data_IF_200183319047
#
_entry.id   IF_200183319047
#
_cell.length_a   1.000
_cell.length_b   1.000
_cell.length_c   1.000
_cell.angle_alpha   90.00
_cell.angle_beta   90.00
_cell.angle_gamma   90.00
#
_symmetry.space_group_name_H-M   'P 1'
#
loop_
_entity.id
_entity.type
_entity.pdbx_description
1 polymer ?
#
# COMPACT_ATOMS: atom_id res chain seq x y z
N UNK A 1 -9.55 47.55 -35.05
CA UNK A 1 -8.02 46.92 -34.66
C UNK A 1 -8.30 45.74 -34.24
N UNK A 2 -7.37 45.15 -35.39
CA UNK A 2 -7.06 43.52 -35.06
C UNK A 2 -5.86 43.62 -34.76
N UNK A 3 -5.10 43.04 -33.67
CA UNK A 3 -3.88 42.65 -33.72
C UNK A 3 -3.92 41.34 -32.32
N UNK A 4 -3.00 40.12 -32.29
CA UNK A 4 -2.59 38.88 -32.91
C UNK A 4 -2.11 37.96 -32.14
N UNK A 5 -1.75 36.61 -32.46
CA UNK A 5 -0.70 35.78 -32.42
C UNK A 5 -0.94 34.87 -31.29
N UNK A 6 -1.53 33.87 -31.49
CA UNK A 6 -0.25 32.90 -32.27
C UNK A 6 -1.53 31.05 -32.03
N UNK A 7 -1.87 30.92 -33.04
CA UNK A 7 -1.44 29.02 -33.23
C UNK A 7 -0.27 28.11 -32.84
N UNK A 8 -0.76 27.20 -32.57
CA UNK A 8 0.35 26.23 -32.80
C UNK A 8 -0.56 24.41 -33.10
N UNK A 9 -0.80 24.55 -34.47
CA UNK A 9 -1.59 23.00 -35.13
C UNK A 9 -0.23 22.20 -35.36
N UNK A 10 -0.74 20.91 -34.57
CA UNK A 10 -0.45 19.75 -35.35
C UNK A 10 -1.18 18.40 -35.31
N UNK A 11 -2.00 18.27 -36.05
CA UNK A 11 -2.36 16.69 -36.84
C UNK A 11 -0.91 16.04 -37.23
N UNK A 12 -0.96 14.84 -37.26
CA UNK A 12 -0.92 13.55 -38.26
C UNK A 12 -1.39 12.88 -38.11
N UNK A 13 -2.24 12.59 -39.52
CA UNK A 13 -3.12 11.57 -40.05
C UNK A 13 -2.01 11.41 -41.47
N UNK A 14 -1.40 10.20 -41.29
CA UNK A 14 -1.36 9.55 -42.64
C UNK A 14 -1.78 7.95 -42.64
N UNK A 15 -2.36 7.58 -43.31
CA UNK A 15 -1.98 6.00 -43.80
C UNK A 15 -1.49 5.17 -43.73
N UNK A 16 -0.95 3.90 -43.71
CA UNK A 16 -2.20 3.27 -44.17
C UNK A 16 -1.73 1.84 -45.24
N UNK A 17 -1.93 0.26 -45.27
CA UNK A 17 -1.48 -0.52 -46.62
C UNK A 17 -2.72 -1.49 -45.69
N UNK A 18 -3.66 -2.18 -46.36
CA UNK A 18 -4.11 -3.40 -46.75
C UNK A 18 -3.29 -3.88 -48.01
N UNK A 19 -3.55 -4.96 -47.80
CA UNK A 19 -3.30 -6.22 -48.57
C UNK A 19 -3.85 -7.50 -47.86
N UNK A 20 -5.27 -7.80 -48.51
CA UNK A 20 -5.80 -9.25 -48.39
C UNK A 20 -4.70 -10.04 -49.36
N UNK A 21 -4.73 -11.17 -49.05
CA UNK A 21 -4.95 -12.68 -50.27
C UNK A 21 -4.90 -13.63 -49.13
N UNK A 22 -5.92 -14.47 -49.26
CA UNK A 22 -6.16 -16.14 -48.53
C UNK A 22 -5.40 -17.03 -49.57
N UNK A 23 -4.78 -18.30 -48.35
CA UNK A 23 -4.88 -19.44 -49.17
C UNK A 23 -4.82 -20.26 -47.71
N UNK A 24 -5.41 -21.37 -48.00
CA UNK A 24 -5.51 -22.70 -47.09
C UNK A 24 -4.87 -23.51 -47.06
N UNK A 25 -4.93 -24.96 -46.10
CA UNK A 25 -4.72 -25.91 -45.69
C UNK A 25 -3.21 -26.34 -45.15
N UNK A 26 -2.70 -26.99 -43.90
CA UNK A 26 -1.88 -28.41 -44.42
C UNK A 26 -1.70 -28.62 -43.03
N UNK A 27 -2.42 -29.45 -42.28
CA UNK A 27 -1.64 -29.93 -40.87
C UNK A 27 -0.44 -30.89 -41.14
N UNK A 28 0.58 -30.83 -40.55
CA UNK A 28 1.00 -31.91 -39.01
C UNK A 28 2.14 -31.74 -38.46
N UNK A 29 1.89 -32.06 -37.26
CA UNK A 29 2.62 -33.05 -36.48
C UNK A 29 4.10 -32.43 -35.57
N UNK A 30 4.25 -32.31 -34.97
CA UNK A 30 4.84 -33.05 -33.27
C UNK A 30 6.33 -32.03 -33.04
N UNK A 31 6.40 -32.28 -31.70
CA UNK A 31 7.53 -32.36 -30.78
C UNK A 31 8.10 -31.72 -31.12
N UNK A 32 8.19 -30.44 -29.70
CA UNK A 32 9.93 -30.13 -28.80
C UNK A 32 9.33 -30.09 -27.53
N UNK A 33 10.40 -31.20 -26.95
CA UNK A 33 10.85 -31.35 -25.99
C UNK A 33 10.94 -30.36 -24.62
N UNK A 34 10.88 -30.03 -23.51
CA UNK A 34 11.54 -29.80 -22.45
C UNK A 34 13.07 -29.46 -22.49
N UNK A 35 12.89 -28.27 -22.65
CA UNK A 35 14.56 -27.63 -21.76
C UNK A 35 13.79 -26.65 -20.45
N UNK A 36 13.29 -28.02 -19.73
CA UNK A 36 13.11 -26.76 -18.36
C UNK A 36 14.58 -26.24 -17.91
N UNK A 37 15.03 -25.09 -18.45
CA UNK A 37 15.95 -24.25 -17.08
C UNK A 37 15.36 -24.59 -15.77
N UNK A 38 16.00 -25.51 -14.94
CA UNK A 38 15.80 -25.47 -13.41
C UNK A 38 16.76 -23.54 -13.58
N UNK A 39 16.49 -23.07 -13.16
CA UNK A 39 16.31 -22.13 -12.51
C UNK A 39 16.97 -22.41 -10.82
N UNK A 40 17.57 -22.68 -10.23
CA UNK A 40 17.68 -23.41 -9.16
C UNK A 40 17.82 -21.60 -8.31
N UNK A 41 16.59 -21.53 -7.23
CA UNK A 41 16.21 -20.44 -6.80
C UNK A 41 17.06 -20.27 -6.15
N UNK A 42 17.93 -19.20 -6.55
CA UNK A 42 19.22 -18.51 -5.37
C UNK A 42 17.89 -18.06 -4.37
N UNK A 43 17.94 -19.12 -3.15
CA UNK A 43 17.77 -18.11 -2.12
C UNK A 43 18.88 -16.80 -1.72
N UNK A 44 18.28 -16.13 -2.52
CA UNK A 44 18.89 -14.29 -2.02
C UNK A 44 18.40 -14.41 -0.74
N UNK A 45 19.20 -14.38 0.32
CA UNK A 45 18.58 -13.44 1.56
C UNK A 45 18.39 -11.88 0.86
N UNK A 46 17.69 -11.87 0.82
CA UNK A 46 17.32 -10.30 0.06
C UNK A 46 17.13 -9.42 1.51
N UNK A 47 17.59 -9.00 2.20
CA UNK A 47 17.75 -7.74 3.44
C UNK A 47 17.02 -6.74 2.71
N UNK A 48 16.09 -6.17 3.61
CA UNK A 48 15.92 -4.46 3.22
C UNK A 48 15.92 -3.63 4.59
N UNK A 49 17.35 -3.47 4.89
CA UNK A 49 17.32 -2.38 5.79
C UNK A 49 17.04 -1.06 5.56
N UNK A 50 17.39 -0.82 4.02
CA UNK A 50 16.77 0.49 3.15
C UNK A 50 15.52 -0.17 2.87
N UNK A 51 14.46 1.12 2.85
CA UNK A 51 13.14 0.90 2.24
C UNK A 51 13.60 0.92 0.68
N UNK A 52 13.04 -0.26 -0.35
CA UNK A 52 12.94 -0.11 -1.70
C UNK A 52 12.60 1.01 -2.29
N UNK A 53 11.59 1.72 -1.74
CA UNK A 53 10.77 3.06 -2.18
C UNK A 53 10.51 4.40 -1.06
N UNK A 54 10.14 5.04 -1.39
CA UNK A 54 9.62 6.56 -0.17
C UNK A 54 8.48 6.00 -0.36
N UNK A 55 7.95 5.28 0.75
CA UNK A 55 6.62 4.74 0.97
C UNK A 55 5.23 6.21 0.87
N UNK A 56 5.87 7.37 0.89
CA UNK A 56 5.26 8.70 1.09
C UNK A 56 4.69 9.27 -0.10
N UNK A 57 5.87 8.52 -0.93
CA UNK A 57 5.16 9.31 -2.74
C UNK A 57 3.98 8.95 -2.68
N UNK A 58 3.36 10.28 -3.67
CA UNK A 58 1.86 10.80 -4.28
C UNK A 58 1.11 9.02 -4.85
N UNK A 59 2.30 8.56 -5.93
CA UNK A 59 1.82 7.87 -6.61
C UNK A 59 1.20 6.66 -6.22
N UNK A 60 1.51 6.41 -4.47
CA UNK A 60 1.37 4.86 -3.91
C UNK A 60 -0.17 5.25 -2.85
N UNK A 61 -0.53 6.72 -2.92
CA UNK A 61 -1.86 7.43 -2.53
C UNK A 61 -3.60 6.70 -2.89
N UNK A 62 -3.05 5.96 -4.05
CA UNK A 62 -4.27 6.90 -5.16
C UNK A 62 -5.84 6.06 -4.41
N UNK A 63 -5.42 5.09 -3.77
CA UNK A 63 -6.78 4.51 -2.60
C UNK A 63 -6.95 5.66 -1.37
N UNK A 64 -6.40 6.75 -1.66
CA UNK A 64 -6.65 7.65 -0.07
C UNK A 64 -6.13 6.91 1.00
N UNK A 65 -6.36 7.19 2.20
CA UNK A 65 -6.61 7.43 3.47
C UNK A 65 -7.62 6.41 4.29
N UNK A 66 -7.52 5.48 4.68
CA UNK A 66 -8.56 4.75 5.05
C UNK A 66 -8.48 4.64 6.49
N UNK A 67 -9.31 4.18 7.46
CA UNK A 67 -9.45 3.62 9.06
C UNK A 67 -9.51 1.87 8.76
N UNK A 68 -8.94 0.97 9.48
CA UNK A 68 -9.07 -0.11 9.23
C UNK A 68 -10.24 -0.62 10.92
N UNK A 69 -11.00 -1.52 10.29
CA UNK A 69 -12.06 -2.17 10.94
C UNK A 69 -11.17 -2.23 12.76
N UNK A 70 -11.89 -1.21 13.27
CA UNK A 70 -11.22 -1.50 14.84
C UNK A 70 -11.98 -2.66 15.68
N UNK A 71 -10.83 -4.05 15.64
CA UNK A 71 -10.69 -4.80 16.55
C UNK A 71 -11.84 -4.65 17.25
N UNK A 72 -12.95 -5.23 17.54
CA UNK A 72 -13.37 -5.25 18.75
C UNK A 72 -13.76 -4.31 19.74
N UNK A 73 -13.72 -2.79 19.43
CA UNK A 73 -14.00 -1.28 20.18
C UNK A 73 -12.21 -0.68 21.07
N UNK A 74 -11.90 -1.01 20.39
CA UNK A 74 -10.45 -0.29 20.41
C UNK A 74 -9.84 0.73 19.40
N UNK A 75 -8.87 1.16 19.47
CA UNK A 75 -8.58 2.77 19.15
C UNK A 75 -8.07 1.92 17.76
N UNK A 76 -8.70 2.88 16.51
CA UNK A 76 -8.27 3.10 15.41
C UNK A 76 -7.51 4.08 14.96
N UNK A 77 -6.83 3.99 13.57
CA UNK A 77 -5.66 4.61 13.44
C UNK A 77 -5.80 5.01 11.47
N UNK A 78 -5.27 5.99 11.23
CA UNK A 78 -5.35 6.23 9.73
C UNK A 78 -4.19 5.45 8.88
N UNK A 79 -4.59 4.85 8.17
CA UNK A 79 -3.94 3.75 6.87
C UNK A 79 -4.31 4.38 5.47
N UNK A 80 -2.67 4.34 4.50
CA UNK A 80 -2.89 3.90 3.12
C UNK A 80 -2.35 2.47 3.15
N UNK A 81 -2.69 1.76 1.83
CA UNK A 81 -2.38 0.62 1.84
C UNK A 81 -1.87 0.47 0.38
N UNK A 82 -0.92 0.16 -0.41
CA UNK A 82 -0.38 -0.19 -1.85
C UNK A 82 0.25 -1.62 -1.90
N UNK A 83 -0.11 -1.93 -2.74
CA UNK A 83 0.10 -3.34 -3.82
C UNK A 83 0.64 -3.29 -5.03
N UNK A 84 1.49 -3.74 -4.82
CA UNK A 84 2.51 -3.80 -6.80
C UNK A 84 2.84 -5.67 -6.67
N UNK A 85 2.43 -5.93 -7.80
CA UNK A 85 3.18 -7.46 -7.62
C UNK A 85 4.79 -7.73 -8.13
N UNK A 86 5.66 -6.60 -8.49
CA UNK A 86 6.50 -6.08 -8.53
C UNK A 86 7.50 -5.93 -7.28
N UNK A 87 6.53 -5.12 -6.40
CA UNK A 87 7.38 -4.38 -5.40
C UNK A 87 6.91 -5.14 -4.46
N UNK A 88 5.50 -5.80 -4.03
CA UNK A 88 5.06 -6.55 -2.98
C UNK A 88 3.98 -5.66 -2.28
N UNK A 89 3.86 -5.58 -1.32
CA UNK A 89 2.96 -5.05 -0.47
C UNK A 89 3.08 -3.95 0.71
N UNK A 90 2.76 -2.94 0.81
CA UNK A 90 3.03 -2.10 2.59
C UNK A 90 1.89 -1.30 2.42
N UNK A 91 1.62 -0.91 3.96
CA UNK A 91 1.19 0.22 4.72
C UNK A 91 2.01 1.33 5.23
N UNK A 92 0.79 2.58 4.87
CA UNK A 92 1.48 3.45 5.86
C UNK A 92 0.59 3.70 7.16
N UNK A 93 0.58 4.08 8.28
CA UNK A 93 0.38 3.75 9.66
C UNK A 93 0.67 5.23 10.18
N UNK A 94 -0.59 5.98 10.47
CA UNK A 94 -0.40 6.65 10.71
C UNK A 94 -0.81 6.58 12.67
N UNK A 95 0.57 6.63 13.54
CA UNK A 95 -0.04 6.35 14.89
C UNK A 95 0.60 7.61 16.30
N UNK A 96 -0.73 7.39 16.93
CA UNK A 96 -0.88 8.37 18.11
C UNK A 96 0.27 8.12 19.17
N UNK A 97 0.88 9.58 19.07
CA UNK A 97 2.24 9.27 20.05
C UNK A 97 2.55 9.25 21.67
N UNK A 98 0.52 9.47 21.72
CA UNK A 98 -0.23 9.49 22.92
C UNK A 98 -0.64 8.77 22.68
N UNK A 99 -1.56 8.46 24.06
CA UNK A 99 -2.80 7.68 24.11
C UNK A 99 -4.30 8.45 24.02
N UNK A 100 -3.64 9.66 24.52
CA UNK A 100 -4.65 10.75 24.14
C UNK A 100 -4.70 10.54 22.70
N UNK A 101 -4.24 10.76 21.68
CA UNK A 101 -4.03 11.09 20.33
C UNK A 101 -4.36 9.53 20.06
N UNK A 102 -4.17 8.44 20.78
CA UNK A 102 -4.59 7.21 19.77
C UNK A 102 -6.17 7.10 20.08
N UNK A 103 -6.51 6.92 21.37
CA UNK A 103 -8.00 7.04 22.03
C UNK A 103 -8.84 8.52 20.99
N UNK A 104 -8.40 9.29 20.61
CA UNK A 104 -9.02 9.73 19.68
C UNK A 104 -9.90 9.70 18.40
N UNK A 105 -9.11 8.42 18.26
CA UNK A 105 -9.26 7.73 16.78
C UNK A 105 -10.42 6.21 17.10
N UNK A 106 -10.80 6.06 18.58
CA UNK A 106 -11.57 5.26 19.04
C UNK A 106 -13.31 5.58 19.00
N UNK A 107 -13.54 4.33 18.37
CA UNK A 107 -14.97 4.33 17.74
C UNK A 107 -15.94 4.76 18.91
N UNK A 108 -15.49 4.44 19.94
CA UNK A 108 -16.57 4.72 21.48
C UNK A 108 -16.13 5.94 22.16
N UNK A 109 -15.10 6.38 21.64
CA UNK A 109 -14.95 7.82 22.48
C UNK A 109 -15.57 9.05 21.20
N UNK A 110 -17.05 9.05 22.06
CA UNK A 110 -18.10 10.39 21.89
C UNK A 110 -16.98 12.23 21.10
N UNK A 111 -16.19 11.97 22.35
CA UNK A 111 -15.25 13.55 22.38
C UNK A 111 -14.20 13.24 20.83
N UNK A 112 -14.25 12.02 20.43
CA UNK A 112 -12.83 11.68 19.18
C UNK A 112 -13.09 12.62 18.04
N UNK A 113 -12.66 11.33 17.35
CA UNK A 113 -12.95 11.50 15.61
C UNK A 113 -14.57 11.04 15.31
N UNK A 114 -14.24 10.48 15.89
CA UNK A 114 -15.95 9.87 15.56
C UNK A 114 -17.52 10.91 16.40
N UNK A 115 -16.76 11.46 17.24
CA UNK A 115 -18.03 12.13 17.84
C UNK A 115 -18.76 13.50 16.98
N UNK A 116 -18.02 13.94 16.05
CA UNK A 116 -18.41 14.44 14.70
C UNK A 116 -19.21 14.22 13.88
N UNK A 117 -19.52 12.89 13.68
CA UNK A 117 -20.99 12.59 12.70
C UNK A 117 -22.34 11.90 13.82
N UNK A 118 -23.19 12.48 13.54
CA UNK A 118 -23.94 12.66 13.52
C UNK A 118 -24.77 10.98 13.59
N UNK A 119 -24.26 10.17 12.76
CA UNK A 119 -24.81 8.67 12.58
C UNK A 119 -23.23 7.85 11.84
N UNK A 120 -22.56 7.46 13.06
CA UNK A 120 -21.07 7.04 12.60
C UNK A 120 -21.43 5.69 12.02
N UNK A 121 -22.05 4.93 11.64
CA UNK A 121 -22.66 3.83 10.81
C UNK A 121 -22.76 4.41 8.86
N UNK A 122 -23.44 5.76 8.77
CA UNK A 122 -23.58 6.52 8.02
C UNK A 122 -21.95 6.77 7.27
N UNK A 123 -21.59 7.18 8.37
CA UNK A 123 -20.58 7.98 7.86
C UNK A 123 -18.82 6.94 7.46
N UNK A 124 -18.90 5.59 8.23
CA UNK A 124 -18.02 4.84 8.08
C UNK A 124 -18.41 3.96 6.19
N UNK A 125 -19.61 4.29 6.18
CA UNK A 125 -19.90 4.10 4.38
C UNK A 125 -19.53 5.10 3.74
N UNK A 126 -19.55 6.39 4.54
CA UNK A 126 -18.59 7.17 3.03
C UNK A 126 -17.37 7.26 3.46
N UNK A 127 -16.46 6.75 2.20
CA UNK A 127 -14.87 6.84 2.40
C UNK A 127 -14.33 8.32 2.44
N UNK A 128 -14.80 8.92 1.26
CA UNK A 128 -14.74 9.92 1.22
C UNK A 128 -14.44 11.10 2.21
N UNK A 129 -15.36 11.10 3.00
CA UNK A 129 -16.03 12.27 3.54
C UNK A 129 -14.72 11.61 5.12
N UNK A 130 -14.56 10.69 5.37
CA UNK A 130 -13.68 10.09 6.55
C UNK A 130 -12.21 10.42 5.79
N UNK A 131 -11.75 10.22 4.36
CA UNK A 131 -10.77 10.40 4.14
C UNK A 131 -10.22 11.85 4.63
N UNK A 132 -11.28 12.68 3.99
CA UNK A 132 -11.49 14.23 3.94
C UNK A 132 -11.00 14.81 5.24
N UNK A 133 -11.74 14.27 6.44
CA UNK A 133 -11.73 14.90 7.41
C UNK A 133 -10.21 14.44 8.30
N UNK A 134 -9.73 12.89 7.80
CA UNK A 134 -8.34 12.19 8.14
C UNK A 134 -7.71 13.02 7.49
N UNK A 135 -7.03 13.59 6.28
CA UNK A 135 -6.20 14.17 5.78
C UNK A 135 -6.09 15.60 6.54
N UNK A 136 -7.30 16.55 7.04
CA UNK A 136 -7.64 17.56 7.61
C UNK A 136 -6.98 17.51 9.11
N UNK A 137 -6.86 16.59 9.85
CA UNK A 137 -6.61 16.12 11.50
C UNK A 137 -4.70 16.36 11.24
N UNK A 138 -4.31 15.11 10.45
CA UNK A 138 -3.23 14.70 10.15
C UNK A 138 -2.04 16.20 9.85
N UNK A 139 -2.82 17.01 8.83
CA UNK A 139 -2.62 18.21 8.23
C UNK A 139 -2.38 19.51 9.25
N UNK A 140 -3.24 19.42 10.35
CA UNK A 140 -3.41 20.00 11.40
C UNK A 140 -2.28 19.46 12.65
N UNK A 141 -2.03 18.85 13.10
CA UNK A 141 -1.00 17.63 13.70
C UNK A 141 -0.42 16.88 13.63
N UNK A 142 0.58 17.16 12.45
CA UNK A 142 1.50 16.46 11.75
C UNK A 142 2.37 15.92 12.54
N UNK A 143 3.18 16.35 14.01
CA UNK A 143 3.97 15.89 15.08
C UNK A 143 2.88 15.38 15.73
N UNK A 144 1.85 14.62 16.32
CA UNK A 144 1.40 14.39 17.05
C UNK A 144 1.43 12.52 16.67
N UNK A 145 1.82 12.10 15.73
CA UNK A 145 1.85 11.00 14.83
C UNK A 145 2.97 10.32 14.59
N UNK A 146 3.72 9.09 14.78
CA UNK A 146 4.41 8.64 14.42
C UNK A 146 4.28 7.74 13.07
N UNK A 147 5.12 8.13 11.91
CA UNK A 147 4.53 7.38 10.45
C UNK A 147 5.00 6.08 10.51
N UNK A 148 4.72 5.06 10.07
CA UNK A 148 5.22 3.75 10.24
C UNK A 148 4.95 2.89 9.28
N UNK A 149 5.77 2.13 8.54
CA UNK A 149 5.23 2.06 6.97
C UNK A 149 5.55 0.18 7.22
N UNK A 150 4.96 -1.32 7.32
CA UNK A 150 5.12 -2.06 6.98
C UNK A 150 5.33 -2.65 5.90
N UNK A 151 6.21 -3.24 5.12
CA UNK A 151 6.45 -4.29 3.98
C UNK A 151 6.43 -4.97 3.77
N UNK A 152 5.74 -5.74 2.85
CA UNK A 152 6.15 -7.22 2.84
C UNK A 152 6.55 -7.41 1.32
N UNK A 153 7.74 -7.82 0.88
CA UNK A 153 8.46 -7.52 -0.11
C UNK A 153 7.87 -8.79 -1.33
N UNK A 154 7.74 -8.87 -2.20
CA UNK A 154 7.17 -9.72 -3.25
C UNK A 154 7.60 -11.01 -3.22
N UNK A 155 9.12 -11.00 -2.60
CA UNK A 155 9.85 -12.25 -2.19
C UNK A 155 9.19 -12.82 -1.63
N UNK A 156 8.61 -12.55 -0.33
CA UNK A 156 7.95 -12.82 0.91
C UNK A 156 6.42 -13.88 -0.53
N UNK A 157 5.65 -13.35 -1.22
CA UNK A 157 4.93 -13.87 -1.76
C UNK A 157 5.47 -15.14 -2.29
N UNK A 158 4.46 -16.31 -2.10
CA UNK A 158 4.30 -17.57 -2.73
C UNK A 158 3.48 -17.93 -3.73
N UNK A 159 2.40 -17.16 -3.83
CA UNK A 159 1.25 -17.58 -5.02
C UNK A 159 0.46 -16.25 -4.91
N UNK A 160 -0.11 -15.74 -6.16
CA UNK A 160 -0.84 -14.53 -6.48
C UNK A 160 -1.94 -15.14 -6.86
N UNK A 161 -3.13 -15.35 -6.08
CA UNK A 161 -4.41 -15.61 -7.04
C UNK A 161 -5.17 -14.59 -7.88
N UNK A 162 -5.33 -15.38 -9.05
CA UNK A 162 -5.48 -14.72 -10.25
C UNK A 162 -7.45 -14.67 -10.76
N UNK A 163 -8.58 -14.78 -9.25
CA UNK A 163 -9.63 -14.67 -9.23
C UNK A 163 -10.31 -13.48 -8.92
N UNK A 164 -9.26 -12.32 -9.00
CA UNK A 164 -9.87 -10.80 -8.93
C UNK A 164 -10.41 -10.67 -7.15
N UNK A 165 -10.03 -11.85 -6.33
CA UNK A 165 -9.92 -11.16 -4.75
C UNK A 165 -8.55 -10.07 -4.12
N UNK A 166 -7.35 -10.54 -5.13
CA UNK A 166 -6.44 -9.62 -4.86
C UNK A 166 -5.50 -10.86 -3.43
N UNK A 167 -5.82 -11.60 -3.76
CA UNK A 167 -5.50 -12.62 -2.35
C UNK A 167 -4.02 -13.36 -2.80
N UNK A 168 -3.09 -13.07 -1.63
CA UNK A 168 -1.69 -13.72 -1.91
C UNK A 168 -1.48 -14.98 -0.97
N UNK A 169 -0.53 -16.14 -1.37
CA UNK A 169 -0.26 -16.90 -0.08
C UNK A 169 0.81 -16.06 -0.29
N UNK A 170 1.67 -16.62 1.23
CA UNK A 170 3.03 -15.80 2.09
C UNK A 170 3.42 -17.03 1.77
N UNK A 171 4.93 -17.29 2.34
CA UNK A 171 5.99 -18.27 2.21
C UNK A 171 5.89 -18.51 3.73
N UNK A 172 6.32 -19.56 4.42
CA UNK A 172 6.57 -19.65 5.61
C UNK A 172 7.99 -19.09 6.24
N UNK A 173 8.82 -18.67 5.53
CA UNK A 173 10.09 -18.23 5.99
C UNK A 173 9.65 -16.95 5.52
N UNK A 174 8.34 -15.93 5.71
CA UNK A 174 8.33 -14.28 5.05
C UNK A 174 8.73 -13.73 5.75
N UNK A 175 8.95 -12.58 5.83
CA UNK A 175 9.56 -11.38 6.71
C UNK A 175 8.69 -10.23 6.60
N UNK A 176 7.96 -9.45 7.36
CA UNK A 176 7.67 -7.89 7.27
C UNK A 176 8.80 -6.98 7.81
N UNK A 177 9.25 -6.23 7.24
CA UNK A 177 9.78 -4.85 7.61
C UNK A 177 9.18 -3.88 8.03
N UNK A 178 9.73 -3.30 9.45
CA UNK A 178 9.09 -2.13 10.00
C UNK A 178 9.89 -0.90 9.53
N UNK A 179 9.50 -0.19 9.15
CA UNK A 179 10.12 1.75 8.87
C UNK A 179 9.47 2.85 9.77
N UNK A 180 9.66 3.51 10.21
CA UNK A 180 9.35 4.81 10.59
C UNK A 180 10.49 6.03 9.59
N UNK A 181 9.15 6.78 9.83
CA UNK A 181 9.48 8.40 9.44
C UNK A 181 9.74 9.34 9.94
N UNK A 182 11.19 9.46 10.03
CA UNK A 182 11.17 10.96 11.32
C UNK A 182 12.67 12.05 10.47
N UNK A 183 12.54 12.82 10.60
CA UNK A 183 13.36 13.62 10.00
C UNK A 183 13.52 13.96 8.51
N UNK A 184 12.27 13.33 7.85
CA UNK A 184 12.50 13.21 6.37
C UNK A 184 13.01 12.61 5.53
N UNK A 185 12.76 11.08 6.35
CA UNK A 185 14.01 9.92 6.01
C UNK A 185 13.23 8.88 6.67
N UNK A 186 13.24 7.69 6.10
CA UNK A 186 12.69 6.81 6.77
C UNK A 186 14.28 5.81 7.25
N UNK A 187 13.40 5.42 8.23
CA UNK A 187 14.64 4.70 9.31
C UNK A 187 13.93 3.51 9.50
N UNK A 188 15.02 2.30 9.40
CA UNK A 188 14.53 0.73 9.83
C UNK A 188 14.80 0.39 11.08
N UNK A 189 13.39 -0.03 11.55
CA UNK A 189 13.41 -0.28 13.01
C UNK A 189 13.50 -2.25 13.41
N UNK A 190 13.22 -2.63 12.59
CA UNK A 190 13.25 -4.04 12.41
C UNK A 190 12.65 -4.89 11.31
N UNK A 191 12.97 -6.33 11.17
CA UNK A 191 11.60 -7.23 10.50
C UNK A 191 11.11 -8.62 11.13
N UNK A 192 10.11 -8.79 11.11
CA UNK A 192 9.43 -9.70 11.95
C UNK A 192 9.38 -11.01 10.85
N UNK A 193 9.02 -11.78 11.41
CA UNK A 193 8.82 -13.42 10.51
C UNK A 193 7.20 -13.04 10.51
N UNK A 194 6.67 -12.86 9.53
CA UNK A 194 5.35 -12.35 9.04
C UNK A 194 4.17 -13.57 10.35
N UNK A 195 4.62 -14.89 10.17
CA UNK A 195 3.65 -15.53 10.84
C UNK A 195 3.92 -15.36 12.39
N UNK A 196 5.13 -15.10 12.77
CA UNK A 196 5.39 -15.00 14.42
C UNK A 196 4.46 -13.25 14.66
N UNK A 197 4.50 -12.91 13.92
CA UNK A 197 2.76 -11.50 14.55
C UNK A 197 2.13 -11.49 15.00
N UNK A 198 1.39 -11.84 16.09
CA UNK A 198 0.88 -12.47 17.27
C UNK A 198 -0.28 -10.98 17.68
N UNK A 199 0.56 -9.57 17.51
CA UNK A 199 -0.69 -8.64 18.13
C UNK A 199 -1.04 -7.83 16.38
N UNK A 200 -2.06 -7.28 16.20
CA UNK A 200 -2.70 -6.45 15.48
C UNK A 200 -2.95 -4.76 15.95
N UNK A 201 -3.24 -4.18 15.15
CA UNK A 201 -3.57 -2.52 15.63
C UNK A 201 -2.63 -1.94 16.27
N UNK A 202 -3.15 -0.81 16.83
CA UNK A 202 -2.51 -0.16 18.18
C UNK A 202 -1.91 -1.17 18.76
N UNK A 203 -1.96 -2.27 19.03
CA UNK A 203 -0.98 -3.10 20.10
C UNK A 203 0.36 -3.05 19.20
N UNK A 204 0.32 -3.97 18.05
CA UNK A 204 1.33 -4.17 17.18
C UNK A 204 2.38 -3.03 16.91
N UNK A 205 1.96 -1.60 16.71
CA UNK A 205 2.07 -0.54 16.64
C UNK A 205 3.25 -0.19 17.67
N UNK A 206 2.59 -0.17 19.03
CA UNK A 206 3.29 -0.14 20.31
C UNK A 206 4.45 -0.82 20.53
N UNK A 207 4.74 -2.13 20.10
CA UNK A 207 5.35 -3.03 20.25
C UNK A 207 6.69 -3.13 19.38
N UNK A 208 6.24 -2.67 18.47
CA UNK A 208 7.28 -2.29 17.34
C UNK A 208 8.06 -0.92 17.42
N UNK A 209 7.09 -0.10 17.91
CA UNK A 209 7.94 1.12 18.83
C UNK A 209 8.35 1.30 19.95
N UNK A 210 8.21 0.02 20.11
CA UNK A 210 9.04 0.32 22.22
C UNK A 210 10.14 0.59 22.34
N UNK A 211 11.04 -0.20 21.74
CA UNK A 211 12.52 0.36 21.77
C UNK A 211 12.90 1.52 20.77
N UNK A 212 12.34 2.06 20.26
CA UNK A 212 12.79 3.01 19.26
C UNK A 212 12.64 4.35 20.30
N UNK A 213 13.92 4.49 20.11
CA UNK A 213 14.60 6.23 21.46
C UNK A 213 13.90 6.94 20.82
N UNK A 214 13.04 8.37 21.34
CA UNK A 214 12.69 9.32 21.34
C UNK A 214 13.78 10.35 21.86
#
# INVERSE_FOLDING_TARGET
MKNFIKLLILMFLINGCKSETKEDFGNTDKKNQKSSKNETAKDLNIEYPVPPVDFLDEKYKKNGLTLPDGVSGGPTYPVFTFFDRNLGGFSVNYIGKSSLIQNFWDVSNRDGFFGQFENIDQAMYNTKQISDKVREVLKNKPNDYYIVADFLPKEAISKYYNDGSGEFDLKDNAYTYFYIYENNNWIFIKKILTKNIDKQGIELYNDVLLNHKF
#
